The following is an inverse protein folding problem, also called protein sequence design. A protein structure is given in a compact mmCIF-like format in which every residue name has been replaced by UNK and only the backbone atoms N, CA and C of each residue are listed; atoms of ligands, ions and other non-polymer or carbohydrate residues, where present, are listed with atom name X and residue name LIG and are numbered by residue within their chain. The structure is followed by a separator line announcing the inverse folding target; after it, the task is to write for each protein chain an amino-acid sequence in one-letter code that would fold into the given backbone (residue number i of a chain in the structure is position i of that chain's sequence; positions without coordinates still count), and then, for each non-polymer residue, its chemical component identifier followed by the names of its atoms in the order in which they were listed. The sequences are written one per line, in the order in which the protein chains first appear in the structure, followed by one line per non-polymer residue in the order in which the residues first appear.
data_IF_547267856254
#
_entry.id   IF_547267856254
#
_cell.length_a   1.000
_cell.length_b   1.000
_cell.length_c   1.000
_cell.angle_alpha   90.00
_cell.angle_beta   90.00
_cell.angle_gamma   90.00
#
_symmetry.space_group_name_H-M   'P 1'
#
loop_
_entity.id
_entity.type
_entity.pdbx_description
1 polymer ?
#
# COMPACT_ATOMS: atom_id res chain seq x y z
N UNK A 1 4.00 -1.06 23.93
CA UNK A 1 4.37 -0.37 22.78
C UNK A 1 3.36 -0.61 21.61
N UNK A 2 2.87 -1.91 21.43
CA UNK A 2 1.79 -2.55 20.82
C UNK A 2 0.41 -1.83 21.39
N UNK A 3 0.00 -2.26 22.89
CA UNK A 3 -1.06 -1.81 23.37
C UNK A 3 -1.25 0.42 23.47
N UNK A 4 -0.55 0.67 22.77
CA UNK A 4 -0.59 2.38 23.04
C UNK A 4 -1.13 2.45 21.08
N UNK A 5 -0.95 1.36 20.12
CA UNK A 5 -1.37 2.26 18.72
C UNK A 5 -2.18 1.19 18.33
N UNK A 6 -2.89 0.17 19.33
CA UNK A 6 -4.12 -1.24 19.12
C UNK A 6 -5.12 -0.72 19.89
N UNK A 7 -5.13 0.62 20.79
CA UNK A 7 -6.39 0.97 21.94
C UNK A 7 -6.93 1.83 21.04
N UNK A 8 -8.35 0.64 21.18
CA UNK A 8 -9.52 0.48 20.65
C UNK A 8 -9.37 -0.51 19.67
N UNK A 9 -8.68 -0.98 18.94
CA UNK A 9 -8.75 -1.76 17.23
C UNK A 9 -8.73 -3.23 17.61
N UNK A 10 -9.00 -3.84 18.99
CA UNK A 10 -8.58 -5.14 19.09
C UNK A 10 -9.26 -5.94 18.00
N UNK A 11 -10.58 -5.75 18.12
CA UNK A 11 -11.93 -5.93 17.13
C UNK A 11 -10.58 -6.43 16.44
N UNK A 12 -10.35 -5.10 15.06
CA UNK A 12 -9.74 -5.99 14.14
C UNK A 12 -8.95 -6.27 13.78
N UNK A 13 -7.95 -6.27 15.18
CA UNK A 13 -6.98 -7.85 14.98
C UNK A 13 -7.23 -9.16 15.09
N UNK A 14 -8.41 -9.53 16.24
CA UNK A 14 -9.18 -10.49 16.08
C UNK A 14 -9.51 -11.01 14.49
N UNK A 15 -10.38 -9.85 13.76
CA UNK A 15 -10.50 -10.31 12.68
C UNK A 15 -9.89 -9.79 11.66
N UNK A 16 -8.81 -9.93 11.49
CA UNK A 16 -7.47 -9.47 10.94
C UNK A 16 -7.02 -11.87 11.05
N UNK A 17 -6.80 -11.78 12.28
CA UNK A 17 -6.30 -13.05 13.03
C UNK A 17 -7.36 -13.83 12.46
N UNK A 18 -8.41 -14.17 12.24
CA UNK A 18 -9.81 -14.90 12.06
C UNK A 18 -9.58 -15.43 10.59
N UNK A 19 -9.66 -13.83 9.56
CA UNK A 19 -9.59 -14.30 8.10
C UNK A 19 -8.76 -14.63 7.82
N UNK A 20 -7.10 -14.20 8.13
CA UNK A 20 -5.87 -14.93 8.30
C UNK A 20 -6.22 -16.61 8.14
N UNK A 21 -6.49 -16.79 9.01
CA UNK A 21 -6.60 -18.30 9.50
C UNK A 21 -8.05 -19.12 8.35
N UNK A 22 -8.70 -18.57 8.21
CA UNK A 22 -9.51 -18.87 7.33
C UNK A 22 -9.16 -18.87 5.79
N UNK A 23 -8.59 -18.16 5.32
CA UNK A 23 -7.79 -17.80 4.23
C UNK A 23 -6.76 -19.15 3.86
N UNK A 24 -5.76 -19.39 4.93
CA UNK A 24 -4.88 -19.88 4.96
C UNK A 24 -5.45 -21.11 5.02
N UNK A 25 -6.13 -21.62 5.85
CA UNK A 25 -6.46 -22.93 5.84
C UNK A 25 -7.79 -23.55 4.74
N UNK A 26 -8.53 -22.47 4.21
CA UNK A 26 -9.55 -22.75 3.37
C UNK A 26 -8.91 -22.62 1.58
N UNK A 27 -7.56 -21.83 1.80
CA UNK A 27 -6.66 -21.95 0.15
C UNK A 27 -5.94 -22.92 0.37
N UNK A 28 -5.64 -23.32 1.36
CA UNK A 28 -4.60 -24.44 1.50
C UNK A 28 -5.40 -25.79 1.37
N UNK A 29 -6.38 -26.53 1.94
CA UNK A 29 -7.65 -27.61 2.01
C UNK A 29 -8.16 -27.50 0.30
N UNK A 30 -8.64 -26.30 -0.53
CA UNK A 30 -9.10 -26.04 -1.71
C UNK A 30 -8.39 -27.01 -2.64
N UNK A 31 -7.02 -26.13 -2.67
CA UNK A 31 -5.20 -26.69 -3.61
C UNK A 31 -4.72 -28.09 -3.25
N UNK A 32 -4.82 -28.74 -2.00
CA UNK A 32 -3.83 -29.40 -1.74
C UNK A 32 -3.94 -30.77 -2.34
N UNK A 33 -5.24 -30.87 -3.27
CA UNK A 33 -5.02 -32.08 -4.25
C UNK A 33 -5.01 -31.69 -5.40
N UNK A 34 -5.10 -30.82 -6.11
CA UNK A 34 -5.52 -29.78 -7.17
C UNK A 34 -3.79 -28.92 -7.51
N UNK A 35 -2.62 -28.46 -7.12
CA UNK A 35 -1.42 -28.11 -7.29
C UNK A 35 -0.19 -29.18 -6.05
N UNK A 36 0.60 -28.78 -6.87
CA UNK A 36 2.09 -29.44 -5.93
C UNK A 36 2.38 -28.64 -4.38
N UNK A 37 1.60 -27.32 -4.48
CA UNK A 37 2.21 -26.07 -3.42
C UNK A 37 0.92 -25.21 -2.98
N UNK A 38 0.03 -26.29 -1.86
CA UNK A 38 -1.04 -25.66 -1.81
C UNK A 38 -0.58 -24.57 -0.37
N UNK A 39 0.18 -24.58 0.29
CA UNK A 39 0.90 -23.91 1.15
C UNK A 39 1.26 -22.68 0.68
N UNK A 40 2.05 -22.56 -0.49
CA UNK A 40 2.74 -21.25 -1.27
C UNK A 40 1.72 -20.38 -1.44
N UNK A 41 0.61 -21.29 -1.78
CA UNK A 41 -0.66 -20.10 -2.46
C UNK A 41 -1.82 -19.86 -1.44
N UNK A 42 -1.62 -20.82 -0.84
CA UNK A 42 -2.74 -20.08 0.63
C UNK A 42 -1.85 -19.37 1.55
N UNK A 43 0.06 -19.29 2.04
CA UNK A 43 0.72 -18.23 2.27
C UNK A 43 0.16 -16.75 1.61
N UNK A 44 0.47 -16.64 0.28
CA UNK A 44 0.43 -15.79 -1.08
C UNK A 44 -1.36 -15.42 -0.21
N UNK A 45 -2.52 -16.18 -0.60
CA UNK A 45 -3.50 -15.50 -0.78
C UNK A 45 -3.74 -14.87 1.03
N UNK A 46 -3.15 -15.45 2.24
CA UNK A 46 -3.32 -14.42 2.89
C UNK A 46 -2.70 -13.39 3.21
N UNK A 47 -1.78 -13.10 2.38
CA UNK A 47 -0.52 -12.07 2.15
C UNK A 47 -1.68 -11.10 1.79
N UNK A 48 -2.56 -11.60 0.36
CA UNK A 48 -3.16 -10.43 -0.32
C UNK A 48 -4.49 -10.05 0.43
N UNK A 49 -5.13 -11.20 0.99
CA UNK A 49 -6.06 -10.29 2.04
C UNK A 49 -5.73 -9.45 2.91
N UNK A 50 -4.59 -9.78 3.92
CA UNK A 50 -4.13 -9.23 4.78
C UNK A 50 -4.06 -8.23 4.79
N UNK A 51 -3.08 -8.05 3.24
CA UNK A 51 -2.80 -5.98 2.78
C UNK A 51 -4.43 -5.84 2.57
N UNK A 52 -5.24 -6.26 1.83
CA UNK A 52 -6.85 -5.83 1.33
C UNK A 52 -7.58 -5.68 2.97
N UNK A 53 -7.65 -6.11 3.96
CA UNK A 53 -7.90 -6.04 5.10
C UNK A 53 -7.39 -4.86 6.18
N UNK A 54 -6.02 -4.65 6.02
CA UNK A 54 -5.21 -3.35 6.69
C UNK A 54 -5.16 -1.83 5.92
N UNK A 55 -5.83 -2.65 4.43
CA UNK A 55 -5.52 -0.77 3.44
C UNK A 55 -7.22 -0.28 3.14
N UNK A 56 -7.85 -1.09 3.29
CA UNK A 56 -9.78 -1.02 3.57
C UNK A 56 -9.96 -0.41 4.70
N UNK A 57 -9.51 -1.10 5.55
CA UNK A 57 -9.92 -0.83 7.00
C UNK A 57 -10.07 0.80 7.19
N UNK A 58 -11.09 1.38 7.27
CA UNK A 58 -11.32 2.45 7.62
C UNK A 58 -11.39 2.65 9.20
N UNK A 59 -10.92 3.59 9.83
CA UNK A 59 -10.91 3.87 11.33
C UNK A 59 -10.61 6.08 11.62
N UNK A 60 -11.28 6.43 10.79
CA UNK A 60 -10.65 7.83 10.64
C UNK A 60 -12.04 8.41 10.08
N UNK A 61 -12.16 9.68 9.86
CA UNK A 61 -13.16 10.62 9.56
C UNK A 61 -12.99 10.27 8.22
N UNK A 62 -14.02 10.27 7.31
CA UNK A 62 -14.50 9.93 6.03
C UNK A 62 -13.79 10.76 5.27
N UNK A 63 -12.45 11.04 4.29
CA UNK A 63 -11.71 12.27 3.58
C UNK A 63 -12.56 12.16 2.10
N UNK A 64 -11.81 13.19 1.83
CA UNK A 64 -12.71 13.65 0.47
C UNK A 64 -12.52 12.32 -0.35
N UNK A 65 -13.65 12.49 -1.24
CA UNK A 65 -13.26 11.44 -2.32
C UNK A 65 -13.18 11.97 -3.60
N UNK A 66 -12.43 11.02 -4.36
CA UNK A 66 -11.90 11.48 -5.66
C UNK A 66 -10.81 12.58 -6.20
N UNK A 67 -9.88 12.38 -4.85
CA UNK A 67 -8.80 12.99 -4.98
C UNK A 67 -7.57 11.48 -4.64
N UNK A 68 -6.64 11.99 -5.40
CA UNK A 68 -4.89 11.16 -4.99
C UNK A 68 -4.21 12.24 -5.32
N UNK A 69 -3.48 12.47 -4.32
CA UNK A 69 -1.61 13.01 -4.25
C UNK A 69 -0.69 11.94 -5.26
N UNK A 70 -0.21 13.00 -6.05
CA UNK A 70 1.13 12.52 -6.85
C UNK A 70 1.77 12.72 -6.39
N UNK A 71 3.12 12.10 -5.31
CA UNK A 71 4.13 12.61 -5.01
C UNK A 71 5.43 12.72 -5.95
N UNK A 72 6.01 13.52 -6.10
CA UNK A 72 7.19 13.25 -6.93
C UNK A 72 8.35 13.01 -6.60
N UNK A 73 8.18 12.79 -5.32
CA UNK A 73 9.59 12.75 -4.22
C UNK A 73 10.04 10.99 -4.32
N UNK A 74 10.06 10.41 -5.25
CA UNK A 74 10.26 8.86 -5.26
C UNK A 74 10.88 7.97 -4.26
N UNK A 75 11.72 8.77 -3.74
CA UNK A 75 12.41 7.85 -2.27
C UNK A 75 11.82 8.56 -1.45
N UNK A 76 11.23 9.45 -0.42
CA UNK A 76 10.51 9.67 0.45
C UNK A 76 9.35 8.98 1.00
N UNK A 77 8.68 7.97 0.22
CA UNK A 77 8.00 6.77 0.76
C UNK A 77 8.92 5.46 1.79
N UNK A 78 10.26 5.60 1.22
CA UNK A 78 11.00 4.80 2.16
C UNK A 78 11.66 5.43 3.21
N UNK A 79 11.63 7.13 3.44
CA UNK A 79 12.08 7.15 4.76
C UNK A 79 11.08 7.32 5.51
N UNK A 80 9.57 8.03 5.14
CA UNK A 80 8.22 7.67 5.89
C UNK A 80 8.01 6.23 6.31
N UNK A 81 7.10 6.53 7.81
CA UNK A 81 6.96 5.15 8.81
C UNK A 81 5.88 4.35 7.47
N UNK A 82 4.70 5.07 6.78
CA UNK A 82 3.65 4.63 6.38
C UNK A 82 4.30 3.60 5.26
N UNK A 83 5.05 4.40 4.47
CA UNK A 83 5.60 3.82 3.09
C UNK A 83 6.61 2.45 3.39
N UNK A 84 7.91 2.83 4.53
CA UNK A 84 7.93 1.34 5.42
C UNK A 84 7.16 0.01 5.32
N UNK A 85 6.04 0.28 6.22
CA UNK A 85 4.71 -0.72 6.70
C UNK A 85 4.71 -1.08 5.13
N UNK A 86 3.93 -0.35 4.28
CA UNK A 86 3.69 -0.82 2.73
C UNK A 86 4.80 -1.28 2.36
N UNK A 87 5.59 -1.34 1.98
CA UNK A 87 6.87 -1.91 1.13
C UNK A 87 6.98 -3.45 2.40
N UNK A 88 6.85 -3.76 3.43
CA UNK A 88 7.12 -4.03 4.62
C UNK A 88 5.83 -5.54 4.44
N UNK A 89 4.60 -5.04 3.80
CA UNK A 89 3.65 -6.10 4.04
C UNK A 89 3.24 -6.54 2.51
N UNK A 90 4.19 -5.90 1.34
CA UNK A 90 4.36 -6.27 -0.05
C UNK A 90 5.32 -7.25 -0.18
N UNK A 91 6.46 -7.01 0.87
CA UNK A 91 7.83 -8.23 0.34
C UNK A 91 7.19 -9.94 0.83
N UNK A 92 6.10 -10.12 1.66
CA UNK A 92 5.59 -11.50 1.59
C UNK A 92 4.79 -11.91 0.35
N UNK A 93 4.13 -10.96 0.22
CA UNK A 93 3.20 -11.32 -0.97
C UNK A 93 4.19 -11.65 -2.25
N UNK A 94 5.37 -10.77 -2.55
CA UNK A 94 6.24 -11.08 -3.62
C UNK A 94 6.67 -12.64 -3.69
N UNK A 95 7.43 -12.79 -2.31
CA UNK A 95 7.96 -14.06 -1.89
C UNK A 95 7.42 -15.01 -2.27
N UNK A 96 5.82 -15.11 -1.56
CA UNK A 96 4.99 -16.27 -1.84
C UNK A 96 4.40 -16.37 -2.57
N UNK A 97 4.14 -15.36 -3.53
CA UNK A 97 3.43 -15.49 -5.13
C UNK A 97 4.46 -16.36 -5.77
N UNK A 98 5.89 -15.90 -6.05
CA UNK A 98 6.87 -15.78 -6.37
C UNK A 98 7.16 -17.71 -6.23
N UNK A 99 7.28 -18.10 -5.32
CA UNK A 99 7.06 -19.81 -4.90
C UNK A 99 5.81 -20.44 -5.70
N UNK A 100 4.82 -19.67 -5.18
CA UNK A 100 3.62 -20.69 -5.88
C UNK A 100 3.42 -20.47 -7.13
N UNK A 101 3.76 -19.81 -7.80
CA UNK A 101 3.85 -19.41 -9.34
C UNK A 101 4.55 -19.75 -9.98
N UNK A 102 5.93 -19.38 -9.40
CA UNK A 102 7.41 -19.66 -10.38
C UNK A 102 7.62 -18.66 -11.64
N UNK A 103 6.65 -17.33 -11.56
CA UNK A 103 6.63 -16.82 -12.75
C UNK A 103 6.73 -15.18 -12.18
N UNK A 104 7.80 -14.76 -12.00
CA UNK A 104 8.06 -13.18 -11.17
C UNK A 104 7.64 -12.23 -11.89
N UNK A 105 7.54 -12.51 -13.51
CA UNK A 105 7.02 -11.79 -14.46
C UNK A 105 5.28 -11.29 -13.91
N UNK A 106 4.80 -12.20 -13.83
CA UNK A 106 3.17 -12.62 -13.21
C UNK A 106 3.17 -11.90 -12.17
N UNK A 107 3.91 -12.15 -10.93
CA UNK A 107 3.69 -11.98 -10.00
C UNK A 107 3.83 -9.93 -9.59
N UNK A 108 4.81 -9.92 -10.63
CA UNK A 108 5.29 -8.29 -10.64
C UNK A 108 4.20 -7.72 -11.39
N UNK A 109 3.70 -8.16 -11.77
CA UNK A 109 2.35 -6.91 -13.03
C UNK A 109 1.39 -7.06 -12.02
N UNK A 110 0.52 -8.82 -11.62
CA UNK A 110 -0.33 -8.68 -10.97
C UNK A 110 -0.37 -8.12 -9.34
N UNK A 111 0.64 -7.89 -9.17
CA UNK A 111 0.78 -7.17 -7.34
C UNK A 111 1.43 -5.58 -7.79
N UNK A 112 1.75 -5.15 -8.88
CA UNK A 112 1.41 -3.92 -9.04
C UNK A 112 -0.16 -3.85 -9.19
N UNK A 113 -0.56 -3.93 -10.23
CA UNK A 113 -2.05 -3.83 -10.42
C UNK A 113 -3.04 -3.76 -9.06
N UNK A 114 -2.31 -5.30 -8.05
CA UNK A 114 -3.07 -4.95 -7.07
C UNK A 114 -3.33 -3.75 -6.18
N UNK A 115 -1.78 -3.28 -5.78
CA UNK A 115 -1.35 -2.04 -5.20
C UNK A 115 -2.13 -0.82 -6.06
N UNK A 116 -2.21 -0.86 -7.55
CA UNK A 116 -3.02 0.31 -8.13
C UNK A 116 -4.36 0.17 -7.76
N UNK A 117 -4.84 -1.01 -7.88
CA UNK A 117 -6.35 -0.87 -7.52
C UNK A 117 -6.84 -0.73 -5.61
N UNK A 118 -5.98 -0.85 -4.98
CA UNK A 118 -5.60 -0.47 -3.72
C UNK A 118 -5.78 1.33 -3.49
N UNK A 119 -4.94 1.54 -3.75
CA UNK A 119 -4.96 3.00 -4.33
C UNK A 119 -6.32 3.83 -4.93
N UNK A 120 -6.67 3.14 -6.01
CA UNK A 120 -8.10 3.23 -7.16
C UNK A 120 -9.19 3.69 -6.11
N UNK A 121 -9.16 2.01 -5.66
CA UNK A 121 -10.61 1.98 -4.37
C UNK A 121 -10.26 2.78 -3.59
N UNK A 122 -8.87 3.38 -2.68
CA UNK A 122 -9.46 4.40 -1.58
C UNK A 122 -9.54 5.79 -2.26
N UNK A 123 -9.05 5.91 -3.30
CA UNK A 123 -9.72 7.63 -3.93
C UNK A 123 -10.60 7.06 -4.32
N UNK A 124 -11.59 6.13 -4.71
CA UNK A 124 -13.00 6.45 -5.12
C UNK A 124 -14.60 6.02 -4.10
N UNK A 125 -13.51 5.56 -2.74
CA UNK A 125 -14.66 4.88 -1.64
C UNK A 125 -14.56 5.58 -1.13
N UNK A 126 -15.31 6.72 -0.50
CA UNK A 126 -15.82 7.20 0.27
C UNK A 126 -15.71 6.95 1.77
N UNK A 127 -15.71 5.89 2.03
CA UNK A 127 -16.02 4.81 3.34
C UNK A 127 -14.80 4.62 3.84
N UNK A 128 -13.43 4.63 3.18
CA UNK A 128 -12.03 4.38 3.18
C UNK A 128 -11.72 5.93 3.63
N UNK A 129 -11.42 6.37 4.64
CA UNK A 129 -11.30 7.67 5.25
C UNK A 129 -9.85 7.50 4.85
N UNK A 130 -8.83 7.04 3.90
CA UNK A 130 -7.77 7.64 3.48
C UNK A 130 -7.21 8.19 2.41
N UNK A 131 -6.47 9.01 2.08
CA UNK A 131 -6.26 9.37 0.85
C UNK A 131 -5.05 9.34 -0.24
N UNK A 132 -5.76 8.47 -1.23
CA UNK A 132 -4.73 8.16 -2.12
C UNK A 132 -3.10 8.30 -2.60
N UNK A 133 -2.11 8.16 -2.35
CA UNK A 133 -0.83 8.26 -2.97
C UNK A 133 0.26 7.69 -3.58
N UNK A 134 0.52 8.09 -4.67
CA UNK A 134 1.45 7.61 -5.48
C UNK A 134 2.56 7.12 -5.22
N UNK A 135 3.14 7.61 -3.66
CA UNK A 135 4.07 7.52 -2.81
C UNK A 135 4.28 6.04 -2.04
N UNK A 136 2.66 5.50 -1.85
CA UNK A 136 1.85 4.01 -1.30
C UNK A 136 2.33 3.14 -2.45
N UNK A 137 2.17 3.26 -3.65
CA UNK A 137 2.49 2.51 -4.96
C UNK A 137 3.54 2.28 -5.18
N UNK A 138 4.15 3.24 -5.13
CA UNK A 138 5.94 3.11 -5.08
C UNK A 138 6.70 2.34 -3.86
N UNK A 139 6.47 2.82 -2.71
CA UNK A 139 6.80 1.74 -1.88
C UNK A 139 6.41 0.28 -1.66
N UNK A 140 4.67 -0.19 -2.36
CA UNK A 140 4.17 -1.38 -2.23
C UNK A 140 4.85 -1.86 -3.48
N UNK A 141 5.35 -1.73 -4.66
CA UNK A 141 6.10 -1.90 -5.89
C UNK A 141 7.52 -2.69 -5.53
N UNK A 142 8.60 -1.57 -4.77
CA UNK A 142 9.75 -1.96 -3.96
C UNK A 142 9.64 -2.86 -3.30
N UNK A 143 8.74 -2.83 -2.34
CA UNK A 143 8.65 -4.40 -1.59
C UNK A 143 8.36 -5.75 -2.26
N UNK A 144 7.00 -5.18 -3.34
CA UNK A 144 7.18 -6.42 -4.28
C UNK A 144 8.16 -7.10 -4.94
N UNK A 145 9.01 -5.93 -5.32
CA UNK A 145 10.21 -6.46 -6.12
C UNK A 145 10.99 -7.18 -5.44
N UNK A 146 11.23 -6.27 -4.04
CA UNK A 146 12.24 -7.49 -3.26
C UNK A 146 12.01 -9.00 -2.92
N UNK A 147 10.26 -8.79 -2.42
CA UNK A 147 9.75 -10.26 -2.39
C UNK A 147 9.95 -11.09 -3.42
N UNK A 148 10.04 -10.93 -4.65
CA UNK A 148 9.86 -11.37 -6.18
C UNK A 148 11.07 -12.43 -6.05
N UNK A 149 12.77 -11.15 -6.14
CA UNK A 149 13.43 -11.39 -5.98
C UNK A 149 14.19 -12.80 -4.97
N UNK A 150 14.19 -12.63 -4.03
CA UNK A 150 14.02 -13.33 -2.87
C UNK A 150 13.20 -14.93 -3.22
N UNK A 151 12.27 -14.77 -3.46
CA UNK A 151 11.23 -15.95 -3.97
C UNK A 151 11.82 -16.22 -5.41
N UNK A 152 12.26 -15.99 -6.02
CA UNK A 152 13.07 -16.37 -7.42
C UNK A 152 14.83 -17.10 -7.10
N UNK A 153 15.67 -16.26 -6.11
CA UNK A 153 16.49 -17.02 -5.68
C UNK A 153 16.13 -18.51 -4.53
N UNK A 154 15.39 -18.07 -3.87
CA UNK A 154 14.60 -19.50 -3.32
C UNK A 154 14.35 -20.60 -4.10
N UNK A 155 13.24 -20.26 -5.52
CA UNK A 155 13.24 -20.95 -6.40
C UNK A 155 14.39 -21.82 -7.18
N UNK A 156 15.21 -21.00 -7.67
CA UNK A 156 17.04 -21.46 -8.10
C UNK A 156 17.66 -22.35 -7.49
N UNK A 157 17.58 -21.79 -6.09
CA UNK A 157 18.59 -22.67 -5.11
C UNK A 157 18.36 -24.17 -4.97
N UNK A 158 16.63 -24.33 -4.86
CA UNK A 158 16.04 -25.53 -4.85
C UNK A 158 15.76 -26.60 -6.25
N UNK A 159 16.91 -25.75 -7.42
CA UNK A 159 16.62 -26.45 -8.77
C UNK A 159 15.76 -26.79 -9.35
N UNK A 160 14.61 -26.08 -9.18
CA UNK A 160 13.18 -26.37 -9.30
C UNK A 160 12.76 -25.64 -10.80
N UNK A 161 13.14 -25.96 -11.78
CA UNK A 161 12.85 -25.09 -13.02
C UNK A 161 11.66 -24.88 -13.10
N UNK A 162 11.08 -23.12 -13.78
CA UNK A 162 10.11 -22.40 -13.43
C UNK A 162 9.32 -23.55 -14.19
N UNK A 163 7.88 -23.78 -13.91
CA UNK A 163 7.25 -24.46 -14.86
C UNK A 163 6.49 -23.93 -15.52
N UNK A 164 6.30 -24.43 -17.02
CA UNK A 164 6.00 -24.30 -18.06
C UNK A 164 4.47 -24.72 -17.66
N UNK A 165 4.04 -24.04 -17.08
CA UNK A 165 2.24 -24.80 -16.56
C UNK A 165 1.49 -23.44 -17.71
N UNK A 166 1.29 -23.93 -18.53
CA UNK A 166 -0.14 -23.02 -19.65
C UNK A 166 -0.95 -22.67 -18.87
N UNK A 167 -0.94 -21.59 -17.56
CA UNK A 167 -1.95 -20.50 -17.97
C UNK A 167 -1.66 -19.94 -19.15
N UNK A 168 -3.02 -20.23 -19.53
CA UNK A 168 -3.50 -19.29 -21.06
C UNK A 168 -2.62 -17.87 -20.81
N UNK A 169 -1.43 -17.89 -21.42
CA UNK A 169 -1.19 -16.38 -21.16
C UNK A 169 -1.62 -15.53 -21.84
N UNK A 170 -2.63 -15.59 -23.32
CA UNK A 170 -3.65 -15.02 -23.23
C UNK A 170 -4.66 -14.77 -22.44
N UNK A 171 -4.99 -15.63 -21.64
CA UNK A 171 -6.16 -15.09 -20.32
C UNK A 171 -5.80 -13.87 -19.45
N UNK A 172 -4.60 -13.99 -18.87
CA UNK A 172 -3.64 -13.12 -17.72
C UNK A 172 -3.10 -11.72 -18.51
N UNK A 173 -3.17 -12.15 -19.86
CA UNK A 173 -2.89 -10.69 -20.82
C UNK A 173 -4.40 -10.13 -20.80
N UNK A 174 -5.27 -10.62 -20.87
CA UNK A 174 -6.50 -10.04 -21.46
C UNK A 174 -7.11 -9.43 -20.27
N UNK A 175 -6.79 -10.53 -18.88
CA UNK A 175 -7.15 -9.78 -17.62
C UNK A 175 -6.73 -8.36 -16.81
N UNK A 176 -5.18 -8.21 -17.25
CA UNK A 176 -4.45 -7.42 -17.02
C UNK A 176 -4.63 -5.92 -17.70
N UNK A 177 -4.91 -6.36 -19.38
CA UNK A 177 -5.12 -5.16 -20.61
C UNK A 177 -6.77 -5.04 -19.33
N UNK A 178 -7.53 -5.27 -18.87
CA UNK A 178 -8.66 -4.87 -19.28
C UNK A 178 -9.12 -4.52 -17.82
N UNK A 179 -7.91 -4.44 -16.50
CA UNK A 179 -7.93 -3.86 -15.02
C UNK A 179 -7.25 -2.99 -15.43
N UNK A 180 -6.11 -2.99 -16.18
CA UNK A 180 -5.79 -1.51 -16.52
C UNK A 180 -6.18 -0.62 -17.60
N UNK A 181 -7.05 -0.78 -18.14
CA UNK A 181 -8.03 0.21 -18.75
C UNK A 181 -9.05 0.53 -17.90
N UNK A 182 -10.15 -0.55 -17.27
CA UNK A 182 -10.56 0.17 -16.09
C UNK A 182 -10.16 0.95 -15.25
N UNK A 183 -9.04 0.39 -14.87
CA UNK A 183 -7.97 1.48 -13.68
C UNK A 183 -7.96 3.04 -14.26
N UNK A 184 -7.80 2.84 -15.72
CA UNK A 184 -7.46 4.09 -16.24
C UNK A 184 -8.59 5.18 -16.75
N UNK A 185 -9.49 4.32 -16.69
CA UNK A 185 -10.79 4.67 -16.85
C UNK A 185 -11.67 5.49 -15.43
N UNK A 186 -11.22 4.43 -14.50
CA UNK A 186 -11.92 5.22 -13.11
C UNK A 186 -11.13 6.48 -12.83
N UNK A 187 -9.57 7.17 -12.98
CA UNK A 187 -8.51 7.94 -12.89
C UNK A 187 -9.03 8.95 -13.95
N UNK A 188 -9.31 8.58 -15.28
CA UNK A 188 -9.82 9.88 -16.07
C UNK A 188 -11.11 10.42 -15.63
N UNK A 189 -11.75 9.57 -15.48
CA UNK A 189 -13.51 10.33 -15.03
C UNK A 189 -14.12 10.54 -13.54
N UNK A 190 -13.19 10.24 -12.86
CA UNK A 190 -13.47 10.13 -11.09
C UNK A 190 -12.21 10.51 -10.18
N UNK A 191 -11.20 10.68 -10.57
CA UNK A 191 -9.93 10.76 -9.53
C UNK A 191 -8.85 12.35 -10.18
N UNK A 192 -8.88 13.17 -9.36
CA UNK A 192 -8.44 14.47 -9.56
C UNK A 192 -7.07 14.47 -8.73
N UNK A 193 -5.74 14.22 -9.81
CA UNK A 193 -4.84 14.40 -9.15
C UNK A 193 -4.43 15.55 -8.47
N UNK A 194 -3.65 15.80 -7.35
CA UNK A 194 -2.86 16.53 -6.61
C UNK A 194 -1.59 16.39 -6.85
N UNK A 195 -0.93 17.40 -6.92
CA UNK A 195 0.76 16.95 -7.91
C UNK A 195 1.46 17.44 -6.62
N UNK A 196 2.26 17.10 -5.45
CA UNK A 196 2.87 17.59 -4.45
C UNK A 196 4.28 17.37 -5.01
N UNK A 197 5.16 18.04 -4.45
CA UNK A 197 6.67 18.08 -4.61
C UNK A 197 7.23 17.36 -3.56
N UNK A 198 6.57 16.90 -2.41
CA UNK A 198 7.02 16.59 -1.36
C UNK A 198 5.44 16.50 0.09
N UNK A 199 5.07 15.22 0.29
CA UNK A 199 4.25 14.99 0.71
C UNK A 199 4.84 14.79 2.51
N UNK A 200 5.38 14.84 3.13
CA UNK A 200 6.12 15.12 4.49
C UNK A 200 6.67 15.78 4.65
N UNK A 201 6.55 17.03 5.48
CA UNK A 201 6.33 18.11 5.64
C UNK A 201 8.03 17.84 6.74
N UNK A 202 8.40 16.84 6.83
CA UNK A 202 10.18 17.11 7.09
C UNK A 202 10.96 17.18 6.43
N UNK A 203 10.88 16.77 4.72
CA UNK A 203 11.98 16.88 3.95
C UNK A 203 12.10 17.91 3.19
N UNK A 204 10.55 18.55 3.34
CA UNK A 204 10.67 20.77 2.69
C UNK A 204 9.86 21.27 3.78
N UNK A 205 10.36 21.56 5.60
CA UNK A 205 10.08 22.76 5.75
C UNK A 205 10.38 23.77 5.06
N UNK A 206 10.09 24.10 3.62
CA UNK A 206 10.06 25.69 3.33
C UNK A 206 9.65 26.49 5.02
N UNK A 207 10.92 26.75 4.80
CA UNK A 207 10.84 28.17 5.90
C UNK A 207 9.37 29.08 5.68
N UNK A 208 8.44 29.20 6.25
CA UNK A 208 7.53 29.93 6.28
C UNK A 208 7.97 31.51 5.93
N UNK A 209 8.20 32.02 4.83
CA UNK A 209 8.55 33.03 4.40
C UNK A 209 7.57 34.22 5.69
N UNK A 210 8.69 35.77 5.74
CA UNK A 210 7.97 36.55 7.17
C UNK A 210 6.47 36.94 6.94
N UNK A 211 6.00 36.77 5.58
CA UNK A 211 4.41 36.88 5.05
C UNK A 211 3.38 36.03 5.31
N UNK A 212 3.81 34.52 5.01
CA UNK A 212 3.33 33.19 5.44
C UNK A 212 3.22 33.51 6.99
N UNK A 213 4.01 33.53 7.57
CA UNK A 213 3.98 33.80 8.94
C UNK A 213 3.28 34.49 9.80
N UNK A 214 2.92 35.64 9.34
CA UNK A 214 2.16 36.73 9.64
C UNK A 214 0.78 35.90 9.56
N UNK A 215 0.51 36.18 8.17
CA UNK A 215 -0.83 35.86 8.21
C UNK A 215 -1.52 34.40 8.25
N UNK A 216 -0.46 33.08 8.61
CA UNK A 216 -1.02 31.81 9.54
C UNK A 216 -1.37 32.42 11.00
N UNK A 217 -0.38 33.38 11.87
CA UNK A 217 -0.50 34.07 12.65
C UNK A 217 -1.64 34.49 13.41
N UNK A 218 -2.05 35.72 12.13
CA UNK A 218 -3.71 35.84 12.16
C UNK A 218 -4.57 34.73 11.92
N UNK A 219 -4.81 33.89 10.88
CA UNK A 219 -5.85 32.71 10.89
C UNK A 219 -5.82 32.40 12.08
N UNK A 220 -4.97 31.94 12.89
CA UNK A 220 -4.64 30.83 14.59
C UNK A 220 -5.16 32.18 15.45
N UNK A 221 -4.85 33.55 15.46
CA UNK A 221 -5.36 34.09 16.17
C UNK A 221 -7.27 34.51 16.40
N UNK A 222 -7.47 34.49 14.85
CA UNK A 222 -9.03 34.60 14.47
C UNK A 222 -9.26 33.35 15.09
N UNK A 223 -9.13 32.21 14.77
CA UNK A 223 -10.05 30.47 14.77
C UNK A 223 -9.91 30.60 16.39
N UNK A 224 -8.76 30.91 17.44
CA UNK A 224 -8.37 30.16 18.96
C UNK A 224 -8.51 31.52 19.64
N UNK A 225 -8.23 32.92 19.47
CA UNK A 225 -8.51 33.54 20.29
C UNK A 225 -6.37 33.64 20.84
N UNK A 226 -5.82 34.41 21.62
CA UNK A 226 -4.77 35.38 21.84
C UNK A 226 -3.75 34.52 21.91
N UNK A 227 -2.47 35.55 21.48
CA UNK A 227 -1.04 34.47 20.83
C UNK A 227 -0.11 34.24 21.77
N UNK A 228 -0.71 34.13 23.32
CA UNK A 228 0.24 34.09 24.26
C UNK A 228 0.80 32.25 23.98
N UNK A 229 0.45 31.60 23.35
CA UNK A 229 1.02 29.60 23.43
C UNK A 229 1.74 29.23 21.86
N UNK A 230 1.14 30.09 21.32
CA UNK A 230 2.05 29.84 19.83
C UNK A 230 3.10 30.35 18.91
N UNK A 231 4.21 29.09 19.41
CA UNK A 231 5.31 29.10 18.88
C UNK A 231 5.74 28.43 17.65
N UNK A 232 6.35 29.10 16.82
CA UNK A 232 6.44 27.72 15.60
C UNK A 232 8.23 27.30 16.53
N UNK A 233 8.07 26.36 16.25
CA UNK A 233 9.18 25.45 16.78
C UNK A 233 10.38 25.13 15.55
N UNK A 234 11.65 25.58 15.66
CA UNK A 234 12.13 25.27 15.02
C UNK A 234 12.77 23.76 14.53
N UNK A 235 12.43 23.20 13.06
CA UNK A 235 12.59 21.93 12.79
C UNK A 235 14.49 21.38 14.14
N UNK A 236 13.87 20.45 14.69
CA UNK A 236 15.28 19.49 15.41
C UNK A 236 16.23 19.26 14.13
N UNK A 237 16.71 19.91 13.21
CA UNK A 237 18.21 20.19 12.37
C UNK A 237 19.13 18.63 13.33
N UNK A 238 18.52 17.71 13.01
CA UNK A 238 19.32 16.93 13.67
C UNK A 238 20.85 16.21 13.15
N UNK A 239 21.93 16.29 14.39
CA UNK A 239 23.03 15.49 14.44
C UNK A 239 22.17 13.95 14.08
#
# INVERSE_FOLDING_TARGET
MLSAVFRGEEVFLVLLAVLGLITLTGTHLALRHRTERPLMWALGATCAVGILAVTLWSSGPTGPSGVCVVNRGVTEPFSDIRGRMNFAVFVPLGLFGTLATRRPGLVLISGVLFSAGIETAQAVLPFVGRICDTGDLIANAGGLVIGTAAGTVVALARRRPASPAALRTRHVALGATGLTAALVGVWTLGVTPWVLDHVNARTDVIAADAEQRTAIREALVEAFGSPGAIGFGEGEDGE
#
